data_IF_055532566170
#
_entry.id   IF_055532566170
#
_cell.length_a   1.000
_cell.length_b   1.000
_cell.length_c   1.000
_cell.angle_alpha   90.00
_cell.angle_beta   90.00
_cell.angle_gamma   90.00
#
_symmetry.space_group_name_H-M   'P 1'
#
loop_
_entity.id
_entity.type
_entity.pdbx_description
1 polymer ?
#
# COMPACT_ATOMS: atom_id res chain seq x y z
N UNK A 1 -2.15 10.16 -25.54
CA UNK A 1 -2.68 9.98 -24.45
C UNK A 1 -2.48 8.75 -23.79
N UNK A 2 -2.35 7.68 -24.03
CA UNK A 2 -2.15 6.28 -23.76
C UNK A 2 -0.69 6.01 -22.70
N UNK A 3 0.03 7.56 -22.96
CA UNK A 3 1.37 7.32 -22.23
C UNK A 3 1.31 8.03 -20.63
N UNK A 4 -0.01 8.28 -20.48
CA UNK A 4 -0.55 9.13 -19.43
C UNK A 4 -0.74 8.30 -18.39
N UNK A 5 -1.70 7.75 -18.80
CA UNK A 5 -1.71 6.27 -18.44
C UNK A 5 -1.14 5.51 -17.79
N UNK A 6 0.02 5.33 -18.39
CA UNK A 6 1.49 4.48 -17.99
C UNK A 6 1.41 4.70 -17.14
N UNK A 7 1.95 6.43 -17.28
CA UNK A 7 2.34 6.69 -16.45
C UNK A 7 1.95 6.83 -14.68
N UNK A 8 0.39 6.64 -15.12
CA UNK A 8 -0.42 6.87 -13.55
C UNK A 8 -0.08 5.19 -13.17
N UNK A 9 -0.07 4.14 -13.89
CA UNK A 9 0.37 2.93 -13.64
C UNK A 9 1.34 2.93 -12.56
N UNK A 10 2.50 3.46 -13.27
CA UNK A 10 3.66 3.25 -12.73
C UNK A 10 3.73 3.97 -11.87
N UNK A 11 3.53 5.05 -11.49
CA UNK A 11 3.74 6.08 -10.10
C UNK A 11 2.75 5.17 -8.95
N UNK A 12 1.56 4.80 -9.35
CA UNK A 12 0.51 4.15 -8.42
C UNK A 12 1.51 3.06 -8.30
N UNK A 13 2.02 2.01 -8.45
CA UNK A 13 2.68 0.97 -8.72
C UNK A 13 4.05 1.30 -8.02
N UNK A 14 4.74 1.87 -8.21
CA UNK A 14 6.12 2.53 -7.15
C UNK A 14 5.89 2.67 -5.70
N UNK A 15 4.52 3.83 -5.65
CA UNK A 15 4.18 3.72 -4.35
C UNK A 15 3.25 2.89 -3.51
N UNK A 16 2.90 2.23 -4.40
CA UNK A 16 2.01 0.93 -3.38
C UNK A 16 3.53 -0.04 -2.79
N UNK A 17 4.25 -0.23 -3.55
CA UNK A 17 5.38 -1.09 -3.47
C UNK A 17 6.26 -0.27 -2.12
N UNK A 18 6.69 0.93 -2.36
CA UNK A 18 7.12 1.67 -1.29
C UNK A 18 6.53 1.54 0.07
N UNK A 19 5.00 1.44 -0.10
CA UNK A 19 4.31 1.95 1.03
C UNK A 19 4.20 0.13 1.98
N UNK A 20 4.26 -0.77 0.86
CA UNK A 20 4.31 -2.35 1.67
C UNK A 20 5.60 -2.61 2.38
N UNK A 21 6.65 -1.70 1.71
CA UNK A 21 8.12 -2.24 2.11
C UNK A 21 8.09 -1.67 3.34
N UNK A 22 7.79 -0.37 3.54
CA UNK A 22 8.34 0.45 4.63
C UNK A 22 7.01 -0.19 5.71
N UNK A 23 6.18 -0.54 5.91
CA UNK A 23 5.48 -1.33 6.51
C UNK A 23 5.96 -2.78 7.02
N UNK A 24 6.23 -3.54 6.00
CA UNK A 24 7.35 -4.74 6.52
C UNK A 24 8.15 -4.15 7.54
N UNK A 25 8.68 -3.59 6.94
CA UNK A 25 10.75 -3.39 7.34
C UNK A 25 10.33 -2.51 8.64
N UNK A 26 9.29 -1.76 9.62
CA UNK A 26 8.77 -1.06 10.28
C UNK A 26 7.43 -1.68 11.14
N UNK A 27 7.66 -2.96 10.60
CA UNK A 27 6.27 -3.37 11.10
C UNK A 27 5.66 -3.68 12.53
N UNK A 28 6.84 -2.91 13.83
CA UNK A 28 6.28 -3.07 15.25
C UNK A 28 5.42 -1.40 15.14
N UNK A 29 6.51 -0.65 14.58
CA UNK A 29 5.80 1.21 14.60
C UNK A 29 4.01 0.94 13.78
N UNK A 30 3.90 0.29 12.48
CA UNK A 30 2.91 -0.11 12.29
C UNK A 30 1.93 -1.17 12.99
N UNK A 31 2.08 -2.14 13.72
CA UNK A 31 1.33 -2.18 14.47
C UNK A 31 0.86 -1.50 16.20
N UNK A 32 1.70 -0.76 16.28
CA UNK A 32 1.76 0.21 17.29
C UNK A 32 0.65 0.97 17.06
N UNK A 33 0.39 1.41 15.63
CA UNK A 33 -0.34 2.29 15.27
C UNK A 33 -1.71 1.95 15.18
N UNK A 34 -1.74 0.37 14.61
CA UNK A 34 -3.24 0.18 14.78
C UNK A 34 -3.87 -0.25 16.24
N UNK A 35 -2.87 -0.62 17.18
CA UNK A 35 -3.27 -1.03 18.65
C UNK A 35 -3.81 0.26 19.09
N UNK A 36 -3.20 1.69 18.70
CA UNK A 36 -3.51 3.29 19.10
C UNK A 36 -4.93 3.25 18.52
N UNK A 37 -5.36 2.49 17.37
CA UNK A 37 -6.68 2.85 16.91
C UNK A 37 -7.96 2.70 17.18
N UNK A 38 -7.72 1.85 18.46
CA UNK A 38 -8.94 1.45 19.32
C UNK A 38 -9.56 -0.02 18.68
N UNK A 39 -9.08 -0.39 17.65
CA UNK A 39 -9.44 -1.69 17.00
C UNK A 39 -9.52 -2.91 18.10
N UNK A 40 -10.21 -3.89 17.49
CA UNK A 40 -10.50 -5.27 18.46
C UNK A 40 -9.00 -5.98 18.59
N UNK A 41 -8.69 -6.40 19.89
CA UNK A 41 -7.13 -7.07 19.49
C UNK A 41 -7.13 -8.18 18.74
N UNK A 42 -8.25 -9.14 17.97
CA UNK A 42 -8.45 -9.84 17.59
C UNK A 42 -8.29 -9.59 16.34
N UNK A 43 -8.16 -8.04 16.07
CA UNK A 43 -8.53 -7.67 14.43
C UNK A 43 -6.95 -6.73 14.09
N UNK A 44 -6.23 -6.85 15.07
CA UNK A 44 -4.81 -6.04 14.56
C UNK A 44 -4.11 -6.87 13.52
N UNK A 45 -3.89 -8.31 14.09
CA UNK A 45 -3.20 -9.31 13.46
C UNK A 45 -3.41 -9.31 12.16
N UNK A 46 -4.57 -9.96 11.70
CA UNK A 46 -4.72 -9.89 10.38
C UNK A 46 -4.84 -8.29 9.40
N UNK A 47 -5.44 -7.24 10.08
CA UNK A 47 -5.25 -5.94 9.82
C UNK A 47 -3.80 -5.96 8.79
N UNK A 48 -2.67 -6.07 10.16
CA UNK A 48 -1.26 -5.81 10.03
C UNK A 48 -0.63 -6.58 9.07
N UNK A 49 -1.13 -7.94 8.74
CA UNK A 49 -0.60 -8.90 7.23
C UNK A 49 -1.13 -8.04 6.45
N UNK A 50 -2.77 -8.21 6.28
CA UNK A 50 -3.18 -8.18 4.95
C UNK A 50 -3.73 -6.80 4.33
N UNK A 51 -2.70 -5.73 5.40
CA UNK A 51 -2.61 -4.68 4.35
C UNK A 51 -1.37 -4.32 3.47
N UNK A 52 -0.07 -4.67 4.01
CA UNK A 52 0.74 -4.92 3.37
C UNK A 52 0.68 -5.63 2.32
N UNK A 53 0.14 -6.52 2.41
CA UNK A 53 -0.21 -7.94 1.16
C UNK A 53 -1.02 -7.46 -0.28
N UNK A 54 -2.08 -6.53 0.91
CA UNK A 54 -3.03 -6.00 -0.10
C UNK A 54 -2.46 -5.03 -1.08
N UNK A 55 -1.62 -4.15 -0.64
CA UNK A 55 -0.86 -2.71 -1.26
C UNK A 55 0.29 -3.88 -2.52
N UNK A 56 0.56 -4.40 -2.09
CA UNK A 56 1.21 -5.63 -2.98
C UNK A 56 0.94 -6.01 -4.04
N UNK A 57 -0.58 -6.66 -3.69
CA UNK A 57 -1.01 -6.94 -5.00
C UNK A 57 -1.69 -5.81 -5.83
N UNK A 58 -2.06 -4.92 -5.53
CA UNK A 58 -2.80 -4.07 -6.21
C UNK A 58 -1.26 -3.60 -7.19
N UNK A 59 -0.02 -2.92 -6.27
CA UNK A 59 0.71 -2.69 -7.56
C UNK A 59 1.25 -3.31 -8.24
N UNK A 60 0.91 -4.93 -8.09
CA UNK A 60 1.07 -5.97 -9.28
C UNK A 60 -0.05 -6.14 -10.29
N UNK A 61 -1.12 -5.39 -9.64
CA UNK A 61 -2.27 -5.56 -10.45
C UNK A 61 -2.24 -4.60 -11.50
N UNK A 62 -1.86 -3.48 -10.74
CA UNK A 62 -2.07 -2.24 -11.71
C UNK A 62 -0.80 -2.20 -13.09
N UNK A 63 0.16 -2.89 -12.83
CA UNK A 63 1.06 -3.50 -13.95
C UNK A 63 0.79 -4.86 -14.68
N UNK A 64 0.15 -5.68 -13.95
CA UNK A 64 -0.24 -6.64 -14.86
C UNK A 64 -1.09 -7.05 -15.18
N UNK A 65 -2.05 -6.62 -14.86
CA UNK A 65 -3.71 -7.04 -15.02
C UNK A 65 -3.88 -6.60 -16.44
N UNK A 66 -4.81 -7.36 -17.15
CA UNK A 66 -5.20 -6.88 -18.62
C UNK A 66 -6.05 -5.67 -19.11
N UNK A 67 -6.02 -4.87 -19.88
CA UNK A 67 -6.51 -3.64 -19.86
C UNK A 67 -8.12 -3.64 -19.67
N UNK A 68 -8.71 -4.69 -20.02
CA UNK A 68 -10.00 -4.80 -19.82
C UNK A 68 -10.35 -4.85 -17.75
N UNK A 69 -9.63 -5.07 -17.27
CA UNK A 69 -9.29 -5.08 -15.50
C UNK A 69 -8.89 -3.83 -14.91
N UNK A 70 -7.80 -3.06 -15.85
CA UNK A 70 -7.69 -1.84 -15.53
C UNK A 70 -8.64 -1.55 -14.27
N UNK A 71 -9.17 -1.10 -14.89
CA UNK A 71 -10.34 0.13 -14.13
C UNK A 71 -10.44 -0.43 -12.71
N UNK A 72 -10.77 -1.94 -12.50
CA UNK A 72 -10.47 -2.53 -11.08
C UNK A 72 -9.53 -2.33 -10.01
N UNK A 73 -8.33 -2.38 -10.62
CA UNK A 73 -7.19 -1.78 -10.04
C UNK A 73 -7.43 -0.40 -9.63
N UNK A 74 -7.49 0.25 -10.74
CA UNK A 74 -7.59 2.24 -9.96
C UNK A 74 -8.31 1.86 -8.97
N UNK A 75 -9.83 1.75 -9.43
CA UNK A 75 -10.95 1.55 -8.43
C UNK A 75 -10.70 1.40 -6.66
N UNK A 76 -9.56 0.01 -7.10
CA UNK A 76 -9.40 -0.55 -6.08
C UNK A 76 -8.31 0.11 -5.14
N UNK A 77 -7.37 0.44 -5.81
CA UNK A 77 -6.42 1.29 -5.49
C UNK A 77 -6.86 2.64 -4.82
N UNK A 78 -8.34 3.25 -5.09
CA UNK A 78 -8.64 4.39 -4.73
C UNK A 78 -9.45 4.28 -3.73
N UNK A 79 -10.15 3.40 -3.40
CA UNK A 79 -10.55 2.86 -2.05
C UNK A 79 -9.64 2.55 -1.12
N UNK A 80 -8.17 1.79 -1.36
CA UNK A 80 -7.55 1.98 -0.69
C UNK A 80 -7.25 3.09 0.16
N UNK A 81 -6.80 4.02 -0.70
CA UNK A 81 -6.09 5.51 -0.78
C UNK A 81 -7.23 6.38 -0.04
N UNK A 82 -8.62 6.23 -0.12
CA UNK A 82 -9.77 6.63 0.86
C UNK A 82 -9.75 6.50 2.20
N UNK A 83 -9.51 4.89 2.44
CA UNK A 83 -9.49 3.84 3.59
C UNK A 83 -8.63 4.83 4.85
N UNK A 84 -7.35 5.02 3.79
CA UNK A 84 -6.02 5.25 4.38
C UNK A 84 -6.36 6.54 5.22
N UNK A 85 -7.34 7.47 3.99
CA UNK A 85 -7.01 8.71 4.24
C UNK A 85 -8.18 9.25 5.54
N UNK A 86 -9.48 8.44 5.35
CA UNK A 86 -10.56 8.22 6.08
C UNK A 86 -9.73 8.37 8.10
N UNK A 87 -9.09 7.32 7.52
CA UNK A 87 -8.02 6.34 8.93
C UNK A 87 -7.56 7.70 9.39
N UNK A 88 -6.81 8.20 8.80
CA UNK A 88 -5.71 9.91 9.45
C UNK A 88 -6.68 10.51 8.99
N UNK A 89 -7.86 10.73 8.90
CA UNK A 89 -8.81 12.02 9.55
C UNK A 89 -9.18 11.93 10.84
N UNK A 90 -9.85 10.59 11.02
CA UNK A 90 -9.56 10.07 12.05
C UNK A 90 -9.25 9.82 13.27
N UNK A 91 -7.86 9.52 13.21
CA UNK A 91 -6.49 9.79 13.97
C UNK A 91 -6.50 10.96 14.65
N UNK A 92 -6.50 12.42 13.74
CA UNK A 92 -6.14 13.57 13.42
C UNK A 92 -7.19 14.03 14.51
N UNK A 93 -8.55 13.96 14.44
CA UNK A 93 -10.22 14.71 15.08
C UNK A 93 -9.96 14.08 16.29
N UNK A 94 -9.42 12.37 16.64
CA UNK A 94 -9.36 12.09 18.20
C UNK A 94 -7.87 12.75 18.45
N UNK A 95 -6.98 13.66 18.24
CA UNK A 95 -5.80 14.06 18.53
C UNK A 95 -4.71 12.97 18.37
N UNK A 96 -5.05 11.53 18.45
CA UNK A 96 -3.78 10.51 19.00
C UNK A 96 -2.42 10.78 17.94
N UNK A 97 -1.29 10.83 18.63
CA UNK A 97 -0.02 10.91 18.36
C UNK A 97 0.38 9.66 17.54
N UNK A 98 -0.09 9.22 16.40
CA UNK A 98 0.04 8.07 15.47
C UNK A 98 1.66 8.36 15.12
N UNK A 99 2.48 7.42 15.05
CA UNK A 99 3.65 8.14 13.89
C UNK A 99 2.82 6.57 12.95
N UNK A 100 2.44 7.11 11.33
CA UNK A 100 1.97 6.27 10.40
C UNK A 100 3.79 5.66 9.24
N UNK A 101 4.15 4.81 9.50
CA UNK A 101 4.75 4.24 9.09
C UNK A 101 4.51 4.47 7.45
N UNK A 102 3.99 5.13 6.96
CA UNK A 102 3.40 4.78 5.38
C UNK A 102 4.39 5.18 4.59
N UNK A 103 5.45 6.28 4.78
CA UNK A 103 6.34 6.46 3.71
C UNK A 103 7.21 7.38 4.74
N UNK A 104 8.74 6.52 4.53
CA UNK A 104 10.13 7.61 4.60
C UNK A 104 10.73 7.22 6.46
N UNK A 105 12.00 7.49 6.33
CA UNK A 105 12.56 7.84 7.44
C UNK A 105 12.41 8.68 8.21
N UNK A 106 11.45 9.72 8.28
CA UNK A 106 11.19 11.05 8.76
C UNK A 106 10.37 10.69 10.03
N UNK A 107 9.67 9.64 10.36
CA UNK A 107 8.48 8.84 11.37
C UNK A 107 7.81 10.33 11.69
N UNK A 108 7.46 11.11 10.95
CA UNK A 108 6.12 11.95 11.02
C UNK A 108 4.88 11.70 11.55
N UNK A 109 4.42 12.46 13.01
CA UNK A 109 2.87 12.46 13.29
C UNK A 109 2.08 12.34 12.32
N UNK A 110 0.82 11.84 11.88
CA UNK A 110 0.22 12.16 11.03
C UNK A 110 -0.19 13.29 11.11
N UNK A 111 0.17 14.47 10.07
CA UNK A 111 0.17 15.71 10.00
C UNK A 111 -0.35 16.10 8.64
N UNK A 112 -1.03 17.33 8.14
CA UNK A 112 -1.69 17.94 7.25
C UNK A 112 -1.04 17.56 5.46
N UNK A 113 0.26 17.44 5.64
CA UNK A 113 1.05 16.80 4.32
C UNK A 113 0.58 15.56 4.33
N UNK A 114 0.83 14.95 5.44
CA UNK A 114 0.51 13.27 5.26
C UNK A 114 -1.18 13.14 4.47
N UNK A 115 -2.15 13.59 4.62
CA UNK A 115 -3.10 13.73 4.30
C UNK A 115 -3.20 14.23 2.66
N UNK A 116 -2.50 15.45 2.56
CA UNK A 116 -2.59 15.91 1.15
C UNK A 116 -1.69 15.08 0.28
N UNK A 117 -0.68 14.63 0.36
CA UNK A 117 -0.59 13.46 0.00
C UNK A 117 -0.94 12.02 -0.52
N UNK A 118 -1.76 11.62 0.45
CA UNK A 118 -2.50 10.54 0.47
C UNK A 118 -3.82 10.92 -0.38
N UNK A 119 -4.24 12.33 -0.29
CA UNK A 119 -5.39 13.08 -1.22
C UNK A 119 -4.77 12.60 -2.77
N UNK A 120 -3.86 13.20 -3.12
CA UNK A 120 -3.35 13.23 -4.36
C UNK A 120 -2.97 12.13 -5.11
N UNK A 121 -2.68 10.99 -4.10
CA UNK A 121 -2.56 9.80 -4.95
C UNK A 121 -3.93 9.20 -5.41
N UNK A 122 -4.93 9.56 -3.96
CA UNK A 122 -6.90 9.53 -4.22
C UNK A 122 -7.05 10.22 -5.77
N UNK A 123 -6.81 11.04 -6.02
CA UNK A 123 -6.80 11.86 -7.18
C UNK A 123 -6.34 11.34 -7.92
N UNK A 124 -5.27 10.80 -7.97
CA UNK A 124 -4.20 10.34 -9.52
C UNK A 124 -5.23 8.71 -10.00
N UNK A 125 -5.38 8.22 -8.57
CA UNK A 125 -6.13 7.18 -8.84
C UNK A 125 -7.65 7.02 -9.48
N UNK A 126 -8.18 7.75 -8.92
CA UNK A 126 -9.61 8.61 -9.52
C UNK A 126 -9.23 9.26 -11.13
N UNK A 127 -8.35 9.69 -11.43
CA UNK A 127 -7.98 10.00 -12.95
C UNK A 127 -7.64 8.88 -13.64
N UNK A 128 -7.02 8.21 -13.36
CA UNK A 128 -6.36 6.56 -13.78
C UNK A 128 -7.98 6.10 -14.34
N UNK A 129 -8.60 5.82 -13.49
CA UNK A 129 -10.46 5.29 -13.69
C UNK A 129 -10.90 6.22 -14.43
N UNK A 130 -11.17 7.23 -14.52
CA UNK A 130 -11.77 8.15 -15.87
C UNK A 130 -10.90 8.46 -16.95
N UNK A 131 -9.81 8.09 -17.25
CA UNK A 131 -9.33 8.06 -18.08
C UNK A 131 -9.08 7.06 -18.98
N UNK A 132 -9.00 6.05 -18.17
CA UNK A 132 -9.59 4.29 -18.81
C UNK A 132 -11.09 4.52 -19.33
N UNK A 133 -11.75 4.72 -18.87
CA UNK A 133 -12.84 4.91 -19.14
C UNK A 133 -13.36 5.36 -20.45
N UNK A 134 -12.61 6.48 -21.29
CA UNK A 134 -12.15 7.29 -21.81
C UNK A 134 -11.72 6.20 -23.35
N UNK A 135 -10.59 5.84 -22.95
CA UNK A 135 -9.23 5.13 -24.23
C UNK A 135 -9.01 4.13 -24.32
N UNK A 136 -9.96 3.28 -24.34
CA UNK A 136 -9.99 1.84 -24.87
C UNK A 136 -9.47 1.76 -25.92
N UNK A 137 -8.83 2.23 -26.46
CA UNK A 137 -7.95 2.18 -27.72
C UNK A 137 -6.55 1.52 -27.28
N UNK A 138 -6.64 0.43 -28.50
CA UNK A 138 -5.31 -0.23 -28.14
C UNK A 138 -3.75 0.27 -28.02
N UNK A 139 -3.29 0.23 -27.46
CA UNK A 139 -1.43 0.90 -27.04
C UNK A 139 -0.78 0.92 -28.42
N UNK A 140 -0.31 1.72 -29.19
CA UNK A 140 0.32 1.68 -30.48
C UNK A 140 1.63 0.84 -30.33
N UNK A 141 1.58 -0.55 -30.85
CA UNK A 141 2.79 -1.57 -31.45
C UNK A 141 2.98 -2.24 -30.18
N UNK A 142 3.42 -3.92 -30.62
CA UNK A 142 3.83 -4.74 -30.05
C UNK A 142 5.05 -5.04 -29.22
N UNK A 143 6.36 -3.85 -29.65
CA UNK A 143 7.05 -3.65 -28.93
C UNK A 143 7.26 -2.83 -28.00
N UNK A 144 5.99 -1.99 -27.38
CA UNK A 144 5.70 -1.22 -26.39
C UNK A 144 5.47 -1.97 -25.18
N UNK A 145 4.61 -2.60 -25.83
CA UNK A 145 3.74 -3.76 -24.94
C UNK A 145 4.87 -4.59 -24.37
N UNK A 146 5.71 -4.80 -24.96
CA UNK A 146 6.67 -5.74 -24.68
C UNK A 146 7.99 -5.11 -23.51
N UNK A 147 7.77 -3.90 -23.57
CA UNK A 147 8.73 -3.27 -22.78
C UNK A 147 8.09 -2.80 -21.89
N UNK A 148 7.08 -2.73 -21.94
CA UNK A 148 6.11 -2.60 -20.61
C UNK A 148 6.06 -3.83 -19.68
N UNK A 149 5.70 -4.88 -20.48
CA UNK A 149 5.81 -5.95 -19.53
C UNK A 149 6.88 -6.52 -19.08
N UNK A 150 7.59 -6.38 -19.58
CA UNK A 150 8.87 -6.69 -19.29
C UNK A 150 9.92 -6.24 -18.51
N UNK A 151 9.88 -4.69 -18.51
CA UNK A 151 10.26 -3.63 -17.18
C UNK A 151 9.30 -4.21 -16.20
N UNK A 152 7.97 -4.03 -15.92
CA UNK A 152 6.73 -4.77 -14.88
C UNK A 152 7.53 -5.83 -14.40
N UNK A 153 7.80 -7.06 -15.01
CA UNK A 153 8.06 -8.18 -14.73
C UNK A 153 9.49 -7.95 -13.81
N UNK A 154 10.54 -7.23 -14.44
CA UNK A 154 11.54 -7.15 -13.79
C UNK A 154 11.43 -6.37 -12.45
N UNK A 155 10.89 -5.04 -12.31
CA UNK A 155 9.67 -4.29 -11.07
C UNK A 155 9.94 -5.75 -9.97
N UNK A 156 8.68 -6.39 -10.21
CA UNK A 156 7.71 -7.53 -9.69
C UNK A 156 8.55 -7.75 -9.29
N UNK A 157 9.95 -9.10 -9.83
CA UNK A 157 11.13 -10.11 -9.33
C UNK A 157 11.70 -9.14 -8.44
N UNK A 158 12.17 -8.19 -8.29
CA UNK A 158 12.39 -7.08 -7.58
C UNK A 158 12.02 -7.13 -6.46
N UNK A 159 11.13 -6.70 -6.26
CA UNK A 159 10.13 -7.00 -5.19
C UNK A 159 9.61 -8.18 -4.68
N UNK A 160 9.48 -8.97 -5.30
CA UNK A 160 9.33 -11.00 -5.02
C UNK A 160 10.84 -10.89 -3.95
N UNK A 161 12.10 -10.45 -4.31
CA UNK A 161 13.15 -10.71 -4.09
C UNK A 161 13.34 -10.02 -2.87
N UNK A 162 13.45 -8.76 -2.31
CA UNK A 162 13.18 -7.80 -1.66
C UNK A 162 11.71 -8.55 -0.34
N UNK A 163 10.86 -9.44 -1.09
CA UNK A 163 9.56 -9.41 0.15
C UNK A 163 10.77 -10.27 0.61
N UNK A 164 11.40 -11.61 -0.13
CA UNK A 164 11.79 -13.04 0.12
C UNK A 164 12.50 -12.54 1.18
N UNK A 165 13.23 -11.61 1.68
CA UNK A 165 14.64 -11.16 2.05
C UNK A 165 13.86 -10.53 3.66
N UNK A 166 12.73 -9.98 3.37
CA UNK A 166 12.03 -9.38 4.48
C UNK A 166 11.19 -10.20 5.32
N UNK A 167 10.53 -10.79 4.94
CA UNK A 167 9.53 -11.87 5.21
C UNK A 167 9.64 -12.20 6.45
N UNK A 168 11.13 -13.00 6.67
CA UNK A 168 11.54 -13.84 7.93
C UNK A 168 11.55 -13.12 9.00
N UNK A 169 11.91 -11.23 9.08
CA UNK A 169 11.72 -10.51 9.69
C UNK A 169 10.37 -10.20 10.48
N UNK A 170 9.54 -10.37 9.66
CA UNK A 170 8.05 -10.20 9.62
C UNK A 170 7.49 -10.74 10.21
N UNK A 171 7.91 -12.38 10.22
CA UNK A 171 7.33 -13.52 11.01
C UNK A 171 7.80 -13.42 12.84
N UNK A 172 9.38 -13.26 12.26
CA UNK A 172 10.09 -12.78 13.93
C UNK A 172 9.32 -11.67 14.95
N UNK A 173 8.72 -10.70 14.15
CA UNK A 173 8.37 -9.74 14.71
C UNK A 173 7.12 -10.19 15.37
N UNK A 174 6.48 -10.86 14.68
CA UNK A 174 4.27 -11.65 14.96
C UNK A 174 5.18 -12.45 16.19
N UNK A 175 5.98 -13.81 15.68
CA UNK A 175 6.24 -14.02 16.52
C UNK A 175 6.65 -13.46 18.36
N UNK A 176 7.63 -12.57 18.25
CA UNK A 176 7.90 -11.88 19.82
C UNK A 176 6.98 -11.05 19.78
N UNK A 177 5.77 -10.49 18.96
CA UNK A 177 4.63 -9.67 19.52
C UNK A 177 3.71 -11.29 20.32
N UNK A 178 3.89 -12.05 20.07
CA UNK A 178 3.04 -12.76 20.54
C UNK A 178 3.21 -13.40 21.55
N UNK A 179 4.50 -13.75 21.90
CA UNK A 179 5.16 -13.69 23.20
C UNK A 179 5.09 -13.26 24.42
N UNK A 180 4.96 -11.22 24.11
CA UNK A 180 4.74 -10.35 24.88
C UNK A 180 3.29 -10.25 25.40
N UNK A 181 2.98 -10.42 24.44
CA UNK A 181 1.66 -10.57 24.79
C UNK A 181 0.84 -11.79 26.01
N UNK A 182 1.44 -13.06 25.56
CA UNK A 182 1.13 -14.16 26.41
C UNK A 182 1.58 -13.68 28.32
N UNK A 183 2.86 -13.28 28.04
CA UNK A 183 3.26 -12.76 29.44
C UNK A 183 2.26 -11.50 29.86
N UNK A 184 1.96 -10.58 29.00
CA UNK A 184 1.23 -9.95 29.97
C UNK A 184 -0.25 -10.29 30.66
N UNK A 185 -1.05 -11.72 29.98
CA UNK A 185 -1.76 -11.90 30.33
C UNK A 185 -1.57 -12.94 31.51
N UNK A 186 -0.72 -13.38 31.85
CA UNK A 186 -0.24 -14.24 32.38
C UNK A 186 0.57 -13.92 34.00
N UNK A 187 0.18 -12.75 34.08
CA UNK A 187 0.88 -11.56 35.02
C UNK A 187 -0.18 -11.02 36.08
N UNK A 188 -1.55 -11.09 35.84
CA UNK A 188 -2.78 -10.49 35.88
C UNK A 188 -3.57 -11.84 36.53
#
# INVERSE_FOLDING_TARGET
>A
MSWLLLALQVILSVVFVVAATEKTLRAEEFFAALRLSHLPAGSIAPIGVAVPVLELTLALALLLVPARWLPLAFAAAALLFGAFTAWMGWVRARRLRVRCGCFGSGGGQVGPRTIARNLLLLALALAGLALDGQMRSPLPGPSLEMAVTVTSLGVCLALLLALRTTWPHLILSFEQYQARQSIATDGE
#
